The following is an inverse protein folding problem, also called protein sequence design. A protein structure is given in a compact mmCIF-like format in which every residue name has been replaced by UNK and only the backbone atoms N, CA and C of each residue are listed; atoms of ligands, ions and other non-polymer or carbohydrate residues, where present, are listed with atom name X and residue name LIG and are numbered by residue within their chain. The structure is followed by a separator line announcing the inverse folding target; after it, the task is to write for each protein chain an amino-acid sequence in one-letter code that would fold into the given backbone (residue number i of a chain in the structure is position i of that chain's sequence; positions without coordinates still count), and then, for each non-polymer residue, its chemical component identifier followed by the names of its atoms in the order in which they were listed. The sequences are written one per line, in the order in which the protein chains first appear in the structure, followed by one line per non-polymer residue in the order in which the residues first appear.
data_IF_377195338695
#
_entry.id   IF_377195338695
#
_cell.length_a   1.000
_cell.length_b   1.000
_cell.length_c   1.000
_cell.angle_alpha   90.00
_cell.angle_beta   90.00
_cell.angle_gamma   90.00
#
_symmetry.space_group_name_H-M   'P 1'
#
loop_
_entity.id
_entity.type
_entity.pdbx_description
1 polymer ?
2 non-polymer ?
3 non-polymer ?
4 non-polymer ?
5 non-polymer ?
6 water ?
#
# COMPACT_ATOMS: atom_id res chain seq x y z
N UNK A 2 9.21 1.53 -11.71
CA UNK A 2 8.26 1.25 -12.83
C UNK A 2 7.09 2.20 -12.90
N UNK A 3 6.71 2.55 -14.13
CA UNK A 3 5.55 3.35 -14.39
C UNK A 3 4.38 2.39 -14.52
N UNK A 4 3.16 2.91 -14.64
CA UNK A 4 1.98 2.07 -14.74
C UNK A 4 1.92 1.20 -15.99
N UNK A 5 2.43 1.73 -17.11
CA UNK A 5 2.44 0.97 -18.35
C UNK A 5 3.27 -0.28 -18.15
N UNK A 6 4.41 -0.11 -17.49
CA UNK A 6 5.29 -1.19 -17.20
C UNK A 6 4.65 -2.19 -16.24
N UNK A 7 3.97 -1.70 -15.22
CA UNK A 7 3.23 -2.59 -14.30
C UNK A 7 2.14 -3.35 -15.04
N UNK A 8 1.45 -2.68 -15.97
CA UNK A 8 0.40 -3.32 -16.75
C UNK A 8 0.91 -4.39 -17.71
N UNK A 9 2.18 -4.27 -18.11
CA UNK A 9 2.84 -5.29 -18.90
C UNK A 9 3.15 -6.55 -18.10
N UNK A 10 3.34 -6.40 -16.77
CA UNK A 10 3.69 -7.51 -15.88
C UNK A 10 2.59 -8.09 -15.06
N UNK A 11 1.54 -7.32 -14.81
CA UNK A 11 0.50 -7.77 -13.85
C UNK A 11 -0.84 -7.93 -14.48
N UNK A 12 -1.39 -9.17 -14.52
CA UNK A 12 -2.71 -9.35 -15.10
C UNK A 12 -3.76 -8.53 -14.45
N UNK A 13 -4.66 -8.02 -15.26
CA UNK A 13 -5.82 -7.29 -14.83
C UNK A 13 -5.56 -6.05 -14.07
N UNK A 14 -4.35 -5.51 -14.17
CA UNK A 14 -4.02 -4.35 -13.39
C UNK A 14 -4.90 -3.14 -13.69
N UNK A 15 -5.14 -2.88 -14.97
CA UNK A 15 -5.96 -1.76 -15.36
C UNK A 15 -7.35 -1.81 -14.72
N UNK A 16 -7.98 -2.97 -14.80
CA UNK A 16 -9.35 -3.16 -14.24
C UNK A 16 -9.33 -3.00 -12.70
N UNK A 17 -8.32 -3.55 -12.07
CA UNK A 17 -8.19 -3.38 -10.61
C UNK A 17 -8.01 -1.93 -10.25
N UNK A 18 -7.11 -1.21 -10.95
CA UNK A 18 -6.93 0.21 -10.70
C UNK A 18 -8.26 0.91 -10.90
N UNK A 19 -8.95 0.56 -11.96
CA UNK A 19 -10.24 1.21 -12.24
C UNK A 19 -11.22 1.08 -11.03
N UNK A 20 -11.32 -0.15 -10.53
CA UNK A 20 -12.21 -0.52 -9.39
C UNK A 20 -11.81 0.26 -8.13
N UNK A 21 -10.51 0.38 -7.89
CA UNK A 21 -10.02 1.15 -6.78
C UNK A 21 -10.41 2.62 -6.93
N UNK A 22 -10.22 3.19 -8.12
CA UNK A 22 -10.62 4.58 -8.34
C UNK A 22 -12.12 4.80 -8.05
N UNK A 23 -12.92 3.88 -8.54
CA UNK A 23 -14.36 3.92 -8.33
C UNK A 23 -14.72 3.80 -6.84
N UNK A 24 -14.02 2.92 -6.11
CA UNK A 24 -14.28 2.78 -4.67
C UNK A 24 -14.04 4.05 -3.89
N UNK A 25 -13.02 4.80 -4.31
CA UNK A 25 -12.61 6.03 -3.65
C UNK A 25 -13.30 7.30 -4.14
N UNK A 26 -14.16 7.18 -5.14
CA UNK A 26 -14.83 8.33 -5.75
C UNK A 26 -15.57 9.03 -4.64
N UNK A 27 -15.30 10.30 -4.43
CA UNK A 27 -15.98 11.02 -3.30
C UNK A 27 -15.60 10.61 -1.85
N UNK A 28 -14.41 10.02 -1.67
CA UNK A 28 -13.88 9.80 -0.35
C UNK A 28 -12.58 10.61 -0.37
N UNK A 29 -12.61 11.79 0.24
CA UNK A 29 -11.49 12.74 0.14
C UNK A 29 -10.70 13.00 1.43
N UNK A 30 -10.87 12.15 2.44
CA UNK A 30 -10.11 12.31 3.67
C UNK A 30 -8.62 12.27 3.28
N UNK A 31 -7.89 13.39 3.50
CA UNK A 31 -6.49 13.46 3.08
C UNK A 31 -5.58 12.47 3.79
N UNK A 32 -6.03 11.97 4.93
CA UNK A 32 -5.30 10.96 5.66
C UNK A 32 -5.48 9.53 5.06
N UNK A 33 -6.49 9.35 4.21
CA UNK A 33 -6.81 8.02 3.72
C UNK A 33 -7.29 7.97 2.29
N UNK A 34 -7.01 9.01 1.51
CA UNK A 34 -7.54 9.06 0.15
C UNK A 34 -6.80 8.14 -0.80
N UNK A 35 -7.25 8.10 -2.03
CA UNK A 35 -6.69 7.21 -3.01
C UNK A 35 -5.20 7.39 -3.27
N UNK A 36 -4.69 8.61 -3.10
CA UNK A 36 -3.27 8.82 -3.42
C UNK A 36 -2.40 8.00 -2.46
N UNK A 37 -2.84 7.81 -1.22
CA UNK A 37 -2.15 6.91 -0.30
C UNK A 37 -1.97 5.50 -0.93
N UNK A 38 -3.05 4.94 -1.46
CA UNK A 38 -2.99 3.61 -2.09
C UNK A 38 -1.97 3.56 -3.21
N UNK A 39 -1.94 4.62 -4.04
CA UNK A 39 -0.98 4.61 -5.11
C UNK A 39 0.45 4.71 -4.59
N UNK A 40 0.67 5.50 -3.54
CA UNK A 40 2.03 5.58 -2.97
C UNK A 40 2.44 4.25 -2.33
N UNK A 41 1.49 3.58 -1.68
CA UNK A 41 1.77 2.24 -1.08
C UNK A 41 2.11 1.24 -2.18
N UNK A 42 1.39 1.27 -3.29
CA UNK A 42 1.74 0.37 -4.34
C UNK A 42 3.13 0.68 -4.93
N UNK A 43 3.49 1.97 -5.03
CA UNK A 43 4.85 2.31 -5.49
C UNK A 43 5.89 1.76 -4.52
N UNK A 44 5.66 1.89 -3.22
CA UNK A 44 6.57 1.35 -2.21
C UNK A 44 6.65 -0.16 -2.31
N UNK A 45 5.49 -0.81 -2.48
CA UNK A 45 5.47 -2.28 -2.60
C UNK A 45 6.21 -2.77 -3.83
N UNK A 46 6.13 -1.99 -4.91
CA UNK A 46 6.80 -2.34 -6.17
C UNK A 46 8.32 -2.33 -5.96
N UNK A 47 8.81 -1.29 -5.30
CA UNK A 47 10.25 -1.17 -5.00
C UNK A 47 10.71 -2.34 -4.10
N UNK A 48 9.96 -2.55 -3.04
CA UNK A 48 10.34 -3.54 -2.05
C UNK A 48 10.36 -4.96 -2.68
N UNK A 49 9.25 -5.36 -3.32
CA UNK A 49 9.15 -6.70 -3.91
C UNK A 49 10.23 -6.95 -4.99
N UNK A 50 10.47 -5.95 -5.81
CA UNK A 50 11.52 -6.05 -6.81
C UNK A 50 12.88 -6.27 -6.16
N UNK A 51 13.23 -5.45 -5.20
CA UNK A 51 14.56 -5.57 -4.60
C UNK A 51 14.72 -6.80 -3.70
N UNK A 52 13.64 -7.26 -3.09
CA UNK A 52 13.65 -8.44 -2.23
C UNK A 52 13.53 -9.75 -3.03
N UNK A 53 13.32 -9.64 -4.33
CA UNK A 53 13.20 -10.80 -5.21
C UNK A 53 11.98 -11.64 -4.77
N UNK A 54 10.90 -10.95 -4.40
CA UNK A 54 9.65 -11.57 -3.99
C UNK A 54 8.62 -11.46 -5.09
N UNK A 55 7.41 -11.95 -4.86
CA UNK A 55 6.35 -11.96 -5.85
C UNK A 55 5.72 -10.57 -6.04
N UNK A 56 6.07 -9.92 -7.14
CA UNK A 56 5.59 -8.59 -7.44
C UNK A 56 4.07 -8.53 -7.65
N UNK A 57 3.52 -9.53 -8.35
CA UNK A 57 2.10 -9.57 -8.63
C UNK A 57 1.28 -9.53 -7.32
N UNK A 58 1.64 -10.42 -6.41
CA UNK A 58 0.96 -10.45 -5.10
C UNK A 58 1.10 -9.11 -4.34
N UNK A 59 2.31 -8.56 -4.32
CA UNK A 59 2.60 -7.34 -3.61
C UNK A 59 1.82 -6.14 -4.12
N UNK A 60 1.83 -5.99 -5.46
CA UNK A 60 1.12 -4.91 -6.10
C UNK A 60 -0.38 -4.96 -5.90
N UNK A 61 -0.94 -6.15 -6.14
CA UNK A 61 -2.38 -6.34 -6.01
C UNK A 61 -2.81 -6.15 -4.55
N UNK A 62 -2.01 -6.69 -3.63
CA UNK A 62 -2.38 -6.49 -2.26
C UNK A 62 -2.34 -4.99 -1.86
N UNK A 63 -1.31 -4.27 -2.30
CA UNK A 63 -1.25 -2.84 -2.07
C UNK A 63 -2.42 -2.08 -2.66
N UNK A 64 -2.76 -2.41 -3.91
CA UNK A 64 -3.91 -1.72 -4.55
C UNK A 64 -5.23 -1.95 -3.81
N UNK A 65 -5.41 -3.18 -3.33
CA UNK A 65 -6.66 -3.53 -2.66
C UNK A 65 -6.69 -3.32 -1.14
N UNK A 66 -5.56 -3.01 -0.54
CA UNK A 66 -5.51 -3.13 0.94
C UNK A 66 -6.45 -2.18 1.68
N UNK A 67 -6.65 -0.97 1.15
CA UNK A 67 -7.55 -0.01 1.75
C UNK A 67 -8.83 0.25 0.91
N UNK A 68 -9.19 -0.72 0.05
CA UNK A 68 -10.34 -0.51 -0.84
C UNK A 68 -11.64 -0.39 -0.05
N UNK A 69 -11.66 -0.91 1.20
CA UNK A 69 -12.84 -0.81 2.01
C UNK A 69 -12.72 0.29 3.06
N UNK A 70 -11.75 1.16 2.90
CA UNK A 70 -11.64 2.32 3.82
C UNK A 70 -12.86 3.24 3.73
N UNK A 71 -13.27 3.58 2.51
CA UNK A 71 -14.46 4.40 2.43
C UNK A 71 -15.67 3.72 3.09
N UNK A 72 -15.79 2.39 2.90
CA UNK A 72 -16.87 1.66 3.51
C UNK A 72 -16.78 1.68 5.04
N UNK A 73 -15.57 1.64 5.58
CA UNK A 73 -15.39 1.72 7.05
C UNK A 73 -15.84 3.11 7.55
N UNK A 74 -15.52 4.15 6.81
CA UNK A 74 -15.93 5.49 7.18
C UNK A 74 -17.45 5.58 7.27
N UNK A 75 -18.17 4.86 6.42
CA UNK A 75 -19.63 4.89 6.46
C UNK A 75 -20.27 3.97 7.52
N UNK A 76 -19.64 2.82 7.77
CA UNK A 76 -20.26 1.78 8.59
C UNK A 76 -19.62 1.37 9.90
N UNK A 77 -18.34 1.66 10.05
CA UNK A 77 -17.56 1.24 11.18
C UNK A 77 -17.06 -0.19 11.05
N UNK A 78 -17.30 -0.84 9.90
CA UNK A 78 -16.85 -2.22 9.66
C UNK A 78 -15.36 -2.15 9.35
N UNK A 79 -14.56 -2.97 10.03
CA UNK A 79 -13.12 -2.95 9.86
C UNK A 79 -12.68 -3.18 8.38
N UNK A 80 -11.95 -2.23 7.83
CA UNK A 80 -11.57 -2.28 6.43
C UNK A 80 -10.59 -3.43 6.08
N UNK A 81 -9.79 -3.85 7.05
CA UNK A 81 -8.87 -4.96 6.79
C UNK A 81 -9.66 -6.27 6.57
N UNK A 82 -10.66 -6.52 7.42
CA UNK A 82 -11.52 -7.71 7.29
C UNK A 82 -12.38 -7.69 6.01
N UNK A 83 -13.03 -6.56 5.78
CA UNK A 83 -13.86 -6.44 4.59
C UNK A 83 -13.00 -6.40 3.32
N UNK A 84 -11.85 -5.73 3.37
CA UNK A 84 -10.96 -5.74 2.20
C UNK A 84 -10.47 -7.14 1.88
N UNK A 85 -10.17 -7.93 2.87
CA UNK A 85 -9.76 -9.32 2.65
C UNK A 85 -10.87 -10.14 2.05
N UNK A 86 -12.10 -9.98 2.56
CA UNK A 86 -13.24 -10.70 2.01
C UNK A 86 -13.51 -10.27 0.55
N UNK A 87 -13.37 -8.99 0.31
CA UNK A 87 -13.58 -8.45 -1.04
C UNK A 87 -12.55 -9.05 -1.98
N UNK A 88 -11.29 -9.05 -1.62
CA UNK A 88 -10.25 -9.65 -2.48
C UNK A 88 -10.52 -11.09 -2.78
N UNK A 89 -10.99 -11.84 -1.79
CA UNK A 89 -11.34 -13.26 -2.00
C UNK A 89 -12.49 -13.49 -2.96
N UNK A 90 -13.36 -12.51 -3.08
CA UNK A 90 -14.42 -12.61 -4.04
C UNK A 90 -14.03 -12.14 -5.43
N UNK A 91 -13.30 -11.03 -5.50
CA UNK A 91 -12.95 -10.42 -6.77
C UNK A 91 -11.91 -11.23 -7.54
N UNK A 92 -10.81 -11.57 -6.91
CA UNK A 92 -9.67 -12.13 -7.56
C UNK A 92 -9.88 -13.47 -8.31
N UNK A 93 -10.67 -14.40 -7.77
CA UNK A 93 -10.94 -15.63 -8.56
C UNK A 93 -11.62 -15.36 -9.92
N UNK A 94 -12.42 -14.30 -9.98
CA UNK A 94 -13.09 -13.93 -11.24
C UNK A 94 -12.14 -13.41 -12.29
N UNK A 95 -10.92 -13.09 -11.91
CA UNK A 95 -9.87 -12.60 -12.79
C UNK A 95 -8.84 -13.69 -13.10
N UNK A 96 -9.17 -14.93 -12.76
CA UNK A 96 -8.32 -16.06 -13.03
C UNK A 96 -7.17 -16.35 -12.07
N UNK A 97 -7.08 -15.61 -10.95
CA UNK A 97 -6.01 -15.92 -10.01
C UNK A 97 -6.34 -17.20 -9.24
N UNK A 98 -5.31 -18.01 -8.96
CA UNK A 98 -5.52 -19.29 -8.36
C UNK A 98 -5.73 -19.23 -6.85
N UNK A 99 -6.18 -20.34 -6.29
CA UNK A 99 -6.55 -20.39 -4.88
C UNK A 99 -5.44 -19.91 -3.94
N UNK A 100 -4.23 -20.38 -4.16
CA UNK A 100 -3.14 -20.03 -3.27
C UNK A 100 -2.80 -18.55 -3.43
N UNK A 101 -2.85 -18.01 -4.64
CA UNK A 101 -2.54 -16.61 -4.84
C UNK A 101 -3.55 -15.76 -4.09
N UNK A 102 -4.82 -16.05 -4.35
CA UNK A 102 -5.90 -15.28 -3.71
C UNK A 102 -5.84 -15.38 -2.18
N UNK A 103 -5.56 -16.57 -1.63
CA UNK A 103 -5.50 -16.71 -0.17
C UNK A 103 -4.37 -15.86 0.39
N UNK A 104 -3.25 -15.81 -0.28
CA UNK A 104 -2.12 -15.06 0.25
C UNK A 104 -2.42 -13.56 0.23
N UNK A 105 -2.92 -13.08 -0.89
CA UNK A 105 -3.28 -11.67 -0.99
C UNK A 105 -4.33 -11.29 0.05
N UNK A 106 -5.37 -12.12 0.16
CA UNK A 106 -6.43 -11.84 1.10
C UNK A 106 -5.90 -11.80 2.57
N UNK A 107 -5.05 -12.75 2.95
CA UNK A 107 -4.51 -12.83 4.30
C UNK A 107 -3.64 -11.59 4.50
N UNK A 108 -2.88 -11.17 3.50
CA UNK A 108 -2.05 -9.99 3.66
C UNK A 108 -2.88 -8.78 3.98
N UNK A 109 -4.00 -8.62 3.30
CA UNK A 109 -4.85 -7.47 3.56
C UNK A 109 -5.46 -7.58 4.93
N UNK A 110 -5.87 -8.79 5.26
CA UNK A 110 -6.50 -9.02 6.56
C UNK A 110 -5.60 -8.66 7.72
N UNK A 111 -4.30 -8.86 7.53
CA UNK A 111 -3.30 -8.64 8.59
C UNK A 111 -2.65 -7.26 8.62
N UNK A 112 -2.94 -6.40 7.66
CA UNK A 112 -2.16 -5.18 7.51
C UNK A 112 -2.16 -4.09 8.58
N UNK A 113 -3.18 -4.06 9.42
CA UNK A 113 -3.19 -3.04 10.50
C UNK A 113 -2.26 -3.41 11.65
N UNK A 119 0.80 -9.84 14.00
CA UNK A 119 1.54 -9.59 12.76
C UNK A 119 1.14 -10.38 11.49
N UNK A 120 1.54 -9.89 10.29
CA UNK A 120 1.45 -10.65 9.04
C UNK A 120 2.35 -11.90 9.12
N UNK A 121 1.98 -12.93 8.39
CA UNK A 121 2.75 -14.18 8.37
C UNK A 121 3.36 -14.53 7.03
N UNK A 122 2.89 -13.90 5.96
CA UNK A 122 3.42 -14.18 4.65
C UNK A 122 4.35 -13.09 4.18
N UNK A 123 5.13 -13.39 3.16
CA UNK A 123 6.02 -12.40 2.57
C UNK A 123 5.17 -11.25 2.03
N UNK A 124 4.06 -11.55 1.36
CA UNK A 124 3.21 -10.50 0.82
C UNK A 124 2.68 -9.63 1.95
N UNK A 125 2.30 -10.22 3.09
CA UNK A 125 1.80 -9.41 4.18
C UNK A 125 2.83 -8.51 4.83
N UNK A 126 4.05 -9.01 4.93
CA UNK A 126 5.15 -8.25 5.47
C UNK A 126 5.50 -7.08 4.57
N UNK A 127 5.61 -7.34 3.27
CA UNK A 127 5.89 -6.30 2.29
C UNK A 127 4.78 -5.26 2.30
N UNK A 128 3.53 -5.69 2.38
CA UNK A 128 2.39 -4.79 2.37
C UNK A 128 2.44 -3.88 3.56
N UNK A 129 2.64 -4.46 4.75
CA UNK A 129 2.72 -3.66 5.95
C UNK A 129 3.87 -2.68 5.89
N UNK A 130 5.04 -3.08 5.40
CA UNK A 130 6.12 -2.15 5.26
C UNK A 130 5.76 -1.01 4.31
N UNK A 131 5.22 -1.35 3.17
CA UNK A 131 4.85 -0.40 2.13
C UNK A 131 3.84 0.64 2.63
N UNK A 132 2.90 0.16 3.43
CA UNK A 132 1.84 1.00 4.02
C UNK A 132 2.48 1.95 5.03
N UNK A 133 3.29 1.39 5.93
CA UNK A 133 3.83 2.21 7.00
C UNK A 133 4.87 3.19 6.52
N UNK A 134 5.55 2.89 5.40
CA UNK A 134 6.55 3.84 4.87
C UNK A 134 5.86 5.17 4.47
N UNK A 135 4.57 5.13 4.21
CA UNK A 135 3.86 6.34 3.77
C UNK A 135 3.72 7.40 4.85
N UNK A 136 3.96 7.05 6.12
CA UNK A 136 3.93 8.00 7.21
C UNK A 136 5.16 8.93 7.25
N UNK A 137 6.19 8.63 6.48
CA UNK A 137 7.41 9.43 6.45
C UNK A 137 7.90 9.80 5.08
N UNK A 138 8.66 10.89 5.03
CA UNK A 138 9.18 11.36 3.76
C UNK A 138 8.68 12.74 3.39
N UNK A 139 9.00 13.15 2.17
CA UNK A 139 8.67 14.47 1.66
C UNK A 139 7.16 14.69 1.53
N UNK A 140 6.43 13.71 1.01
CA UNK A 140 4.98 13.87 0.86
C UNK A 140 4.32 13.96 2.22
N UNK A 141 4.76 13.13 3.17
CA UNK A 141 4.26 13.20 4.54
C UNK A 141 4.47 14.61 5.17
N UNK A 142 5.66 15.17 4.98
CA UNK A 142 5.94 16.54 5.43
C UNK A 142 4.95 17.51 4.79
N UNK A 143 4.80 17.44 3.48
CA UNK A 143 3.87 18.31 2.80
C UNK A 143 2.45 18.15 3.39
N UNK A 144 2.04 16.91 3.70
CA UNK A 144 0.69 16.71 4.25
C UNK A 144 0.50 17.38 5.57
N UNK A 145 1.53 17.32 6.42
CA UNK A 145 1.41 17.94 7.72
C UNK A 145 1.13 19.42 7.56
N UNK A 146 1.87 20.08 6.68
CA UNK A 146 1.69 21.50 6.46
C UNK A 146 0.38 21.87 5.74
N UNK A 147 -0.07 21.02 4.83
CA UNK A 147 -1.35 21.26 4.17
C UNK A 147 -2.53 21.16 5.14
N UNK A 148 -2.51 20.21 6.06
CA UNK A 148 -3.59 20.11 7.06
C UNK A 148 -3.52 21.31 8.02
N UNK A 187 12.70 3.00 11.74
CA UNK A 187 13.33 2.26 10.65
C UNK A 187 13.58 0.79 11.00
N UNK A 188 13.93 0.51 12.25
CA UNK A 188 14.14 -0.89 12.69
C UNK A 188 12.83 -1.69 12.91
N UNK A 189 11.69 -1.00 12.85
CA UNK A 189 10.38 -1.66 12.99
C UNK A 189 9.88 -2.32 11.69
N UNK A 190 10.59 -2.15 10.59
CA UNK A 190 10.17 -2.72 9.31
C UNK A 190 10.62 -4.16 9.11
N UNK A 191 9.83 -4.94 8.39
CA UNK A 191 10.09 -6.34 8.18
C UNK A 191 11.23 -6.61 7.24
N UNK A 192 11.24 -5.91 6.11
CA UNK A 192 12.20 -6.17 5.08
C UNK A 192 13.42 -5.24 5.13
N UNK A 193 14.58 -5.72 4.72
CA UNK A 193 15.74 -4.87 4.68
C UNK A 193 15.58 -3.69 3.73
N UNK A 194 14.94 -3.90 2.59
CA UNK A 194 14.71 -2.83 1.66
C UNK A 194 13.84 -1.74 2.31
N UNK A 195 12.76 -2.11 3.00
CA UNK A 195 11.94 -1.11 3.65
C UNK A 195 12.73 -0.41 4.74
N UNK A 196 13.55 -1.15 5.50
CA UNK A 196 14.36 -0.54 6.56
C UNK A 196 15.28 0.51 6.02
N UNK A 197 15.91 0.24 4.88
CA UNK A 197 16.80 1.22 4.24
C UNK A 197 16.01 2.43 3.75
N UNK A 198 14.84 2.19 3.16
CA UNK A 198 13.99 3.29 2.70
C UNK A 198 13.50 4.13 3.86
N UNK A 199 13.18 3.49 4.98
CA UNK A 199 12.72 4.16 6.18
C UNK A 199 13.86 5.01 6.76
N UNK A 200 15.07 4.45 6.80
CA UNK A 200 16.22 5.18 7.30
C UNK A 200 16.48 6.43 6.46
N UNK A 201 16.41 6.28 5.16
CA UNK A 201 16.63 7.36 4.24
C UNK A 201 15.54 8.45 4.40
N UNK A 202 14.27 8.06 4.38
CA UNK A 202 13.20 9.02 4.57
C UNK A 202 13.25 9.70 5.93
N UNK A 203 13.53 8.95 7.00
CA UNK A 203 13.60 9.49 8.35
C UNK A 203 14.75 10.52 8.47
N UNK A 204 15.90 10.20 7.89
CA UNK A 204 17.02 11.13 7.92
C UNK A 204 16.73 12.42 7.12
N UNK A 205 15.88 12.31 6.09
CA UNK A 205 15.44 13.49 5.35
C UNK A 205 14.49 14.32 6.21
N UNK A 206 13.58 13.66 6.90
CA UNK A 206 12.65 14.33 7.79
C UNK A 206 13.40 15.06 8.91
N UNK A 207 14.42 14.42 9.48
CA UNK A 207 15.20 15.03 10.55
C UNK A 207 15.90 16.28 10.03
N UNK A 208 16.55 16.17 8.88
CA UNK A 208 17.18 17.32 8.26
C UNK A 208 16.17 18.45 8.01
N UNK A 209 14.98 18.13 7.54
CA UNK A 209 13.95 19.12 7.32
C UNK A 209 13.66 19.88 8.62
N UNK A 210 13.48 19.16 9.71
CA UNK A 210 13.16 19.75 11.01
C UNK A 210 14.32 20.62 11.50
N UNK A 211 15.53 20.11 11.39
CA UNK A 211 16.68 20.84 11.81
C UNK A 211 16.78 22.15 11.06
N UNK A 212 16.60 22.10 9.74
CA UNK A 212 16.66 23.28 8.91
C UNK A 212 15.55 24.26 9.24
N UNK A 213 14.34 23.75 9.42
CA UNK A 213 13.19 24.57 9.80
C UNK A 213 13.52 25.36 11.06
N UNK A 214 13.98 24.66 12.07
CA UNK A 214 14.32 25.30 13.33
C UNK A 214 15.48 26.29 13.22
N UNK A 215 16.52 25.92 12.48
CA UNK A 215 17.65 26.81 12.28
C UNK A 215 17.23 28.09 11.54
N UNK A 216 16.39 27.94 10.51
CA UNK A 216 15.92 29.09 9.76
C UNK A 216 14.92 29.96 10.50
N UNK A 217 14.10 29.33 11.34
CA UNK A 217 13.05 30.04 12.06
C UNK A 217 13.66 31.00 13.08
N UNK A 218 14.84 30.65 13.59
CA UNK A 218 15.58 31.46 14.56
C UNK A 218 15.20 31.12 15.98
X LIG B 1 -5.38 0.31 6.03
X LIG C 1 -3.01 1.98 3.95
X LIG D 1 -0.01 -12.13 6.00
X LIG E 1 -4.87 3.59 6.20
X LIG E 1 -4.71 4.18 7.57
X LIG E 1 -5.66 4.61 5.36
X LIG E 1 -5.71 2.32 6.35
X LIG E 1 -3.50 3.47 5.54
X LIG F 1 -4.19 1.11 9.01
X LIG F 1 -5.16 2.03 9.76
X LIG F 1 -3.14 1.92 8.29
X LIG F 1 -4.93 0.21 8.04
X LIG F 1 -3.52 0.25 10.06
X LIG G 1 -1.32 -9.79 -19.47
X LIG G 1 0.06 -10.27 -19.09
X LIG G 1 -0.05 -11.67 -18.74
X LIG G 1 0.56 -9.51 -17.88
X LIG G 1 1.06 -10.11 -20.25
X LIG G 1 0.69 -10.77 -21.56
X LIG G 1 -0.35 -10.08 -22.23
X LIG G 1 1.85 -10.74 -22.53
#
# INVERSE_FOLDING_TARGET
GMNLTELMERIPHLREILNIVREAFKDYDDPAHDISHTFRVMENASEIASREKCDLQKAIIAALLHDIKRPHEALTGVDHAESGAEYASGLLPTMGFDISFVAEVSKAIRSHRYSGGLTPTSLTGKILQDADRLDAIGAVAIARVFSYSGKTGTPLHSLQFSPRSSYSGNSRSSINHFHEKILKIRPETFWTETARKMAEDRYSFVVEFVQRFLAEWGQI
FE FE
FE FE
CL CL
PO4 P O1 O2 O3 O4
PO4 P O1 O2 O3 O4
MPD C1 C2 O2 CM C3 C4 O4 C5
#
